data_IF_313376779352
#
_entry.id   IF_313376779352
#
_cell.length_a   1.000
_cell.length_b   1.000
_cell.length_c   1.000
_cell.angle_alpha   90.00
_cell.angle_beta   90.00
_cell.angle_gamma   90.00
#
_symmetry.space_group_name_H-M   'P 1'
#
loop_
_entity.id
_entity.type
_entity.pdbx_description
1 polymer ?
#
# COMPACT_ATOMS: atom_id res chain seq x y z
N UNK A 1 6.55 -19.93 -30.13
CA UNK A 1 6.61 -18.71 -30.08
C UNK A 1 7.04 -18.15 -28.36
N UNK A 2 5.91 -18.09 -27.22
CA UNK A 2 6.45 -17.72 -25.85
C UNK A 2 7.94 -18.13 -25.32
N UNK A 3 8.84 -18.95 -25.78
CA UNK A 3 10.45 -18.99 -25.07
C UNK A 3 11.51 -18.17 -25.73
N UNK A 4 10.87 -17.42 -27.18
CA UNK A 4 12.12 -16.63 -28.09
C UNK A 4 12.39 -15.51 -27.28
N UNK A 5 10.96 -14.88 -27.04
CA UNK A 5 10.83 -13.44 -26.46
C UNK A 5 11.79 -13.18 -25.21
N UNK A 6 11.72 -14.62 -24.36
CA UNK A 6 12.47 -14.47 -22.83
C UNK A 6 14.19 -14.48 -22.69
N UNK A 7 14.41 -15.46 -23.96
CA UNK A 7 16.36 -15.22 -24.23
C UNK A 7 16.14 -13.77 -24.73
N UNK A 8 15.47 -13.30 -25.53
CA UNK A 8 16.17 -12.24 -25.97
C UNK A 8 16.11 -11.14 -24.93
N UNK A 9 15.27 -11.37 -24.16
CA UNK A 9 14.83 -10.29 -22.72
C UNK A 9 16.26 -10.05 -22.13
N UNK A 10 16.74 -11.81 -21.89
CA UNK A 10 17.52 -12.03 -20.98
C UNK A 10 18.91 -12.02 -21.60
N UNK A 11 19.27 -11.51 -22.65
CA UNK A 11 20.49 -11.07 -23.41
C UNK A 11 20.69 -9.82 -23.64
N UNK A 12 19.36 -8.92 -23.99
CA UNK A 12 19.47 -7.26 -23.92
C UNK A 12 19.52 -6.56 -22.35
N UNK A 13 19.12 -7.38 -21.47
CA UNK A 13 19.25 -7.05 -20.00
C UNK A 13 20.77 -6.45 -19.75
N UNK A 14 21.17 -7.74 -19.99
CA UNK A 14 23.31 -7.74 -20.02
C UNK A 14 24.18 -6.66 -20.48
N UNK A 15 23.35 -6.36 -21.71
CA UNK A 15 24.20 -5.98 -22.91
C UNK A 15 24.28 -4.52 -22.28
N UNK A 16 22.28 -3.98 -22.21
CA UNK A 16 22.47 -2.73 -21.78
C UNK A 16 22.74 -2.21 -20.54
N UNK A 17 23.45 -3.51 -19.39
CA UNK A 17 23.63 -3.13 -18.42
C UNK A 17 25.21 -2.81 -18.57
N UNK A 18 25.97 -3.55 -19.25
CA UNK A 18 27.47 -3.77 -19.56
C UNK A 18 27.97 -2.00 -20.61
N UNK A 19 26.56 -1.65 -21.26
CA UNK A 19 26.52 -0.25 -22.11
C UNK A 19 26.43 0.84 -21.27
N UNK A 20 25.75 0.82 -19.94
CA UNK A 20 25.28 1.45 -18.92
C UNK A 20 26.71 1.74 -18.30
N UNK A 21 27.73 0.90 -17.76
CA UNK A 21 29.04 0.80 -17.39
C UNK A 21 29.63 0.96 -17.46
N UNK A 22 30.39 0.76 -19.64
CA UNK A 22 30.87 1.61 -20.21
C UNK A 22 30.83 3.32 -20.49
N UNK A 23 29.36 3.42 -20.25
CA UNK A 23 29.21 5.01 -20.00
C UNK A 23 29.83 5.77 -18.72
N UNK A 24 29.55 4.91 -17.80
CA UNK A 24 29.67 5.32 -16.65
C UNK A 24 31.29 5.41 -16.43
N UNK A 25 32.10 4.28 -16.81
CA UNK A 25 33.47 4.24 -17.01
C UNK A 25 34.46 5.63 -17.62
N UNK A 26 33.16 6.21 -18.27
CA UNK A 26 33.77 7.01 -19.04
C UNK A 26 34.13 6.17 -20.89
N UNK A 27 33.99 5.30 -20.76
CA UNK A 27 34.44 4.65 -22.29
C UNK A 27 33.69 5.33 -23.27
N UNK A 28 34.07 6.04 -24.59
CA UNK A 28 33.53 6.26 -25.58
C UNK A 28 33.03 5.68 -26.25
N UNK A 29 31.34 5.16 -25.89
CA UNK A 29 30.74 4.05 -26.58
C UNK A 29 30.29 5.09 -28.23
N UNK A 30 30.42 4.14 -29.27
CA UNK A 30 29.90 4.69 -30.54
C UNK A 30 28.28 4.41 -30.88
N UNK A 31 28.23 5.89 -30.90
CA UNK A 31 26.73 6.46 -31.62
C UNK A 31 25.88 5.10 -31.84
N UNK A 32 26.32 4.60 -33.38
CA UNK A 32 25.58 3.19 -33.32
C UNK A 32 25.06 2.18 -32.80
N UNK A 33 26.30 1.87 -32.20
CA UNK A 33 26.14 0.90 -30.47
C UNK A 33 24.81 1.13 -29.46
N UNK A 34 24.64 2.58 -29.17
CA UNK A 34 23.72 3.23 -28.47
C UNK A 34 22.29 3.08 -28.57
N UNK A 35 22.56 3.81 -30.39
CA UNK A 35 21.23 3.28 -31.56
C UNK A 35 20.75 1.66 -31.64
N UNK A 36 21.59 1.08 -31.86
CA UNK A 36 21.29 -0.55 -31.86
C UNK A 36 20.41 -0.99 -30.58
N UNK A 37 21.09 -0.72 -29.35
CA UNK A 37 20.81 -1.05 -28.08
C UNK A 37 19.61 -0.59 -27.70
N UNK A 38 19.08 0.68 -28.04
CA UNK A 38 17.87 1.42 -27.79
C UNK A 38 16.95 0.83 -28.85
N UNK A 39 17.24 0.26 -29.67
CA UNK A 39 16.53 -0.27 -31.20
C UNK A 39 16.06 -1.62 -30.47
N UNK A 40 16.99 -2.61 -29.96
CA UNK A 40 16.89 -3.49 -29.23
C UNK A 40 15.77 -3.74 -28.50
N UNK A 41 16.36 -2.85 -27.00
CA UNK A 41 14.80 -2.88 -26.41
C UNK A 41 13.53 -1.84 -26.49
N UNK A 42 14.04 -1.50 -28.01
CA UNK A 42 12.15 -0.95 -28.22
C UNK A 42 11.52 -1.72 -29.02
N UNK A 43 12.31 -2.90 -30.03
CA UNK A 43 11.50 -3.95 -30.53
C UNK A 43 11.07 -5.21 -29.21
N UNK A 44 11.63 -5.89 -28.63
CA UNK A 44 11.22 -5.78 -26.88
C UNK A 44 10.15 -5.10 -26.70
N UNK A 45 10.29 -3.86 -26.14
CA UNK A 45 9.14 -3.35 -25.45
C UNK A 45 7.83 -3.30 -26.82
N UNK A 46 7.73 -3.07 -28.32
CA UNK A 46 7.13 -2.84 -29.25
C UNK A 46 6.58 -4.19 -29.02
N UNK A 47 6.85 -5.54 -29.53
CA UNK A 47 6.68 -7.21 -29.49
C UNK A 47 5.59 -7.33 -28.25
N UNK A 48 5.92 -6.83 -26.79
CA UNK A 48 4.98 -7.06 -25.87
C UNK A 48 3.69 -5.72 -25.74
N UNK A 49 3.87 -4.46 -26.21
CA UNK A 49 3.53 -3.34 -26.50
C UNK A 49 2.02 -3.77 -27.77
N UNK A 50 2.95 -4.65 -29.08
CA UNK A 50 1.40 -5.07 -29.75
C UNK A 50 0.86 -6.17 -29.56
N UNK A 51 1.46 -7.28 -28.28
CA UNK A 51 0.77 -8.19 -27.67
C UNK A 51 -0.08 -7.81 -26.62
N UNK A 52 0.20 -6.80 -26.27
CA UNK A 52 -1.01 -6.15 -25.27
C UNK A 52 -2.10 -5.21 -26.33
N UNK A 53 -2.15 -4.92 -27.43
CA UNK A 53 -2.68 -3.72 -27.85
C UNK A 53 -3.36 -4.91 -28.69
N UNK A 54 -3.25 -5.79 -29.29
CA UNK A 54 -3.85 -6.80 -30.03
C UNK A 54 -5.15 -7.49 -28.86
N UNK A 55 -4.65 -7.76 -27.78
CA UNK A 55 -5.54 -8.50 -27.00
C UNK A 55 -6.34 -7.50 -26.12
N UNK A 56 -6.28 -6.41 -26.11
CA UNK A 56 -6.82 -5.29 -25.57
C UNK A 56 -7.91 -5.33 -26.61
N UNK A 57 -7.80 -4.93 -27.80
CA UNK A 57 -8.77 -4.25 -28.93
C UNK A 57 -9.44 -6.13 -29.04
N UNK A 58 -9.18 -7.11 -28.99
CA UNK A 58 -9.93 -8.32 -28.66
C UNK A 58 -10.43 -8.18 -27.89
N UNK A 59 -10.37 -8.12 -26.43
CA UNK A 59 -10.94 -8.86 -25.12
C UNK A 59 -11.91 -7.52 -24.44
N UNK A 60 -11.70 -6.33 -25.43
CA UNK A 60 -12.37 -4.52 -24.64
C UNK A 60 -11.76 -4.19 -23.63
N UNK A 61 -10.89 -4.82 -22.56
CA UNK A 61 -10.58 -4.63 -21.31
C UNK A 61 -9.30 -4.55 -21.04
N UNK A 62 -8.76 -3.13 -21.34
CA UNK A 62 -7.25 -3.17 -20.84
C UNK A 62 -6.67 -3.77 -19.44
N UNK A 63 -7.54 -3.75 -18.47
CA UNK A 63 -7.17 -4.39 -17.37
C UNK A 63 -6.75 -5.89 -17.86
N UNK A 64 -7.33 -6.59 -18.67
CA UNK A 64 -7.50 -8.48 -18.44
C UNK A 64 -6.51 -8.23 -19.10
N UNK A 65 -6.18 -7.88 -20.33
CA UNK A 65 -4.64 -7.82 -21.17
C UNK A 65 -3.62 -7.56 -20.56
N UNK A 66 -3.63 -6.31 -19.17
CA UNK A 66 -2.51 -6.49 -18.39
C UNK A 66 -2.09 -7.04 -17.42
N UNK A 67 -3.29 -7.53 -17.13
CA UNK A 67 -3.12 -8.85 -15.88
C UNK A 67 -2.68 -10.24 -16.67
N UNK A 68 -3.19 -10.60 -17.89
CA UNK A 68 -3.02 -11.74 -18.58
C UNK A 68 -1.23 -11.97 -19.08
N UNK A 69 -0.58 -10.18 -18.95
CA UNK A 69 0.59 -10.29 -19.68
C UNK A 69 1.73 -10.20 -18.41
N UNK A 70 1.35 -9.33 -17.73
CA UNK A 70 1.84 -8.85 -16.78
C UNK A 70 1.92 -9.95 -14.74
N UNK A 71 3.23 -10.00 -14.68
CA UNK A 71 3.28 -10.86 -13.64
C UNK A 71 2.25 -10.44 -12.54
N UNK A 72 1.72 -11.08 -11.54
CA UNK A 72 1.06 -10.45 -10.30
C UNK A 72 1.61 -9.83 -9.23
N UNK A 73 2.88 -9.99 -9.16
CA UNK A 73 3.57 -8.66 -8.55
C UNK A 73 4.16 -7.74 -8.63
N UNK A 74 4.01 -7.47 -10.20
CA UNK A 74 4.48 -6.45 -10.65
C UNK A 74 3.07 -5.43 -10.56
N UNK A 75 2.29 -6.28 -10.76
CA UNK A 75 0.74 -5.28 -10.69
C UNK A 75 0.49 -4.91 -9.62
N UNK A 76 0.85 -5.98 -8.27
CA UNK A 76 0.76 -4.98 -6.92
C UNK A 76 1.69 -4.21 -6.43
N UNK A 77 2.68 -3.96 -6.96
CA UNK A 77 4.07 -2.87 -6.98
C UNK A 77 3.29 -2.09 -7.68
N UNK A 78 2.84 -1.86 -9.01
CA UNK A 78 2.54 -0.71 -9.35
C UNK A 78 1.18 -0.14 -9.09
N UNK A 79 0.45 -1.13 -8.54
CA UNK A 79 -0.66 -0.45 -8.06
C UNK A 79 -0.40 0.12 -6.44
N UNK A 80 0.46 0.02 -5.66
CA UNK A 80 1.06 0.10 -5.03
C UNK A 80 1.74 1.76 -4.63
N UNK A 81 2.25 1.78 -5.95
CA UNK A 81 2.68 3.23 -6.73
C UNK A 81 2.05 4.23 -6.82
N UNK A 82 0.92 3.68 -8.03
CA UNK A 82 -0.07 4.36 -8.10
C UNK A 82 -0.97 5.12 -6.73
N UNK A 83 -1.42 4.29 -5.90
CA UNK A 83 -1.44 4.41 -4.23
C UNK A 83 -0.82 5.30 -4.13
N UNK A 84 0.29 5.33 -3.74
CA UNK A 84 0.92 6.44 -3.31
C UNK A 84 0.91 7.74 -3.84
N UNK A 85 1.14 7.52 -5.28
CA UNK A 85 1.24 8.86 -6.21
C UNK A 85 -0.92 9.68 -6.13
N UNK A 86 -1.41 8.89 -6.41
CA UNK A 86 -2.89 9.22 -5.81
C UNK A 86 -2.76 9.78 -4.30
N UNK A 87 -2.40 9.32 -3.59
CA UNK A 87 -2.63 10.05 -1.93
C UNK A 87 -1.44 11.27 -1.98
N UNK A 88 -0.53 11.02 -2.61
CA UNK A 88 0.01 12.87 -2.87
C UNK A 88 -1.02 13.83 -3.21
N UNK A 89 -1.34 13.71 -4.43
CA UNK A 89 -2.23 14.30 -5.15
C UNK A 89 -3.39 14.55 -4.39
N UNK A 90 -4.36 13.66 -3.37
CA UNK A 90 -5.10 13.82 -2.51
C UNK A 90 -4.34 14.79 -1.58
N UNK A 91 -2.99 14.82 -1.14
CA UNK A 91 -2.19 15.59 -0.02
C UNK A 91 -2.71 16.94 -0.10
N UNK A 92 -1.94 17.34 -1.81
CA UNK A 92 -1.94 18.44 -2.08
C UNK A 92 -3.37 19.12 -2.23
N UNK A 93 -4.25 18.30 -2.88
CA UNK A 93 -5.63 18.80 -2.81
C UNK A 93 -6.40 18.97 -1.60
N UNK A 94 -5.74 18.58 -0.36
CA UNK A 94 -6.20 18.55 1.26
C UNK A 94 -7.74 17.73 1.08
N UNK A 95 -7.64 16.65 0.54
CA UNK A 95 -8.62 15.80 0.26
C UNK A 95 -8.47 14.51 0.94
N UNK A 96 -9.19 14.02 2.24
CA UNK A 96 -8.22 12.40 2.68
C UNK A 96 -9.70 11.62 1.92
N UNK A 97 -9.14 10.59 2.20
CA UNK A 97 -9.94 9.45 1.52
C UNK A 97 -10.61 8.71 2.18
N UNK A 98 -11.95 8.65 2.04
CA UNK A 98 -12.81 7.65 2.49
C UNK A 98 -13.39 7.96 3.96
N UNK A 99 -13.54 9.03 4.05
CA UNK A 99 -13.81 9.91 5.33
C UNK A 99 -15.45 10.33 5.09
N UNK A 100 -16.08 10.00 4.23
CA UNK A 100 -17.61 10.76 3.67
C UNK A 100 -18.77 10.31 4.26
N UNK A 101 -18.46 9.11 5.06
CA UNK A 101 -19.78 8.29 5.83
C UNK A 101 -20.82 9.27 6.67
N UNK A 102 -22.20 9.59 6.46
CA UNK A 102 -22.24 9.77 7.73
C UNK A 102 -22.41 8.81 8.90
N UNK A 103 -21.65 9.94 10.01
CA UNK A 103 -21.63 9.14 11.60
C UNK A 103 -20.33 8.58 11.72
N UNK A 104 -19.30 8.79 10.14
CA UNK A 104 -18.11 8.38 9.89
C UNK A 104 -16.85 9.33 11.11
N UNK A 105 -16.02 8.46 11.76
CA UNK A 105 -15.02 9.26 12.50
C UNK A 105 -13.87 9.11 12.45
N UNK A 106 -12.88 10.00 11.91
CA UNK A 106 -11.48 9.48 11.38
C UNK A 106 -10.55 9.81 12.68
N UNK A 107 -9.59 9.02 12.86
CA UNK A 107 -8.56 8.80 13.44
C UNK A 107 -7.25 8.58 12.96
N UNK A 108 -6.40 10.01 12.81
CA UNK A 108 -5.31 10.26 12.08
C UNK A 108 -4.05 9.83 13.58
N UNK A 109 -3.33 8.97 12.30
CA UNK A 109 -1.85 8.18 12.74
C UNK A 109 -0.56 8.61 12.33
N UNK A 110 -0.11 9.57 11.29
CA UNK A 110 0.71 9.72 10.78
C UNK A 110 1.45 10.64 11.13
N UNK A 111 0.99 11.76 12.29
CA UNK A 111 1.44 13.13 12.99
C UNK A 111 3.12 12.62 13.50
N UNK A 112 3.01 11.38 14.64
CA UNK A 112 4.14 10.69 15.01
C UNK A 112 5.49 10.38 13.72
N UNK A 113 5.05 9.75 12.84
CA UNK A 113 6.06 10.03 11.76
C UNK A 113 6.23 11.08 10.88
N UNK A 114 5.73 12.27 10.99
CA UNK A 114 6.09 12.95 10.33
C UNK A 114 7.16 13.66 10.44
N UNK A 115 7.94 13.76 11.32
CA UNK A 115 9.40 14.19 11.58
C UNK A 115 10.12 13.69 10.95
N UNK A 116 10.48 12.23 11.26
CA UNK A 116 11.46 11.09 10.72
C UNK A 116 11.05 11.13 8.89
N UNK A 117 9.71 11.27 8.43
CA UNK A 117 9.44 11.34 6.76
C UNK A 117 9.98 12.24 6.24
N UNK A 118 9.71 13.86 6.92
CA UNK A 118 10.72 15.04 6.66
C UNK A 118 11.90 15.19 6.35
N UNK A 119 12.79 14.22 7.99
CA UNK A 119 13.96 14.21 8.06
C UNK A 119 14.78 13.34 6.97
N UNK A 120 14.08 12.38 6.23
CA UNK A 120 14.45 11.64 5.45
C UNK A 120 14.22 12.25 3.93
N UNK A 121 13.40 12.83 4.15
CA UNK A 121 13.00 13.58 2.61
C UNK A 121 14.49 15.07 2.25
N UNK A 122 14.35 15.76 3.26
CA UNK A 122 15.56 16.51 3.77
C UNK A 122 16.98 15.75 3.05
N UNK A 123 17.29 14.86 3.82
CA UNK A 123 18.90 14.22 3.92
C UNK A 123 19.04 13.65 2.11
N UNK A 124 17.60 13.32 1.50
CA UNK A 124 17.58 13.00 0.38
C UNK A 124 17.63 14.23 -0.66
N UNK A 125 17.34 15.30 -0.50
CA UNK A 125 17.17 16.36 -1.26
C UNK A 125 19.21 17.07 -1.23
N UNK A 126 19.69 16.84 0.51
CA UNK A 126 21.52 17.21 0.63
C UNK A 126 21.66 16.30 -0.13
N UNK A 127 21.47 14.97 -0.44
CA UNK A 127 22.17 14.31 -1.08
C UNK A 127 22.15 14.47 -3.08
N UNK A 128 20.78 14.47 -3.04
CA UNK A 128 20.92 15.48 -4.23
C UNK A 128 22.24 16.00 -5.00
N UNK A 129 22.17 17.35 -3.99
CA UNK A 129 22.90 18.09 -4.12
C UNK A 129 24.94 17.61 -3.50
N UNK A 130 25.16 16.95 -3.03
CA UNK A 130 26.47 16.21 -2.78
C UNK A 130 26.76 15.80 -4.16
N UNK A 131 25.64 14.33 -4.83
CA UNK A 131 25.65 13.68 -6.16
C UNK A 131 25.68 14.78 -6.88
N UNK A 132 25.24 15.76 -7.26
CA UNK A 132 25.24 16.68 -8.04
C UNK A 132 26.78 17.35 -8.27
N UNK A 133 27.42 17.42 -7.08
CA UNK A 133 28.45 18.47 -6.87
C UNK A 133 29.97 16.95 -7.52
N UNK A 134 29.48 16.03 -6.96
CA UNK A 134 31.03 14.59 -7.02
C UNK A 134 30.45 14.54 -8.50
N UNK A 135 29.40 14.32 -9.08
CA UNK A 135 29.29 13.71 -10.63
C UNK A 135 29.40 14.64 -11.95
N UNK A 136 29.79 16.10 -11.82
CA UNK A 136 30.34 16.94 -12.38
C UNK A 136 31.06 16.71 -13.73
N UNK A 137 31.64 16.00 -13.56
CA UNK A 137 32.45 15.42 -14.90
C UNK A 137 31.82 13.82 -15.46
N UNK A 138 30.67 13.43 -15.37
CA UNK A 138 29.99 12.59 -15.72
C UNK A 138 28.64 12.54 -15.72
N UNK A 139 28.31 13.41 -17.22
CA UNK A 139 26.71 14.09 -17.45
C UNK A 139 25.75 12.90 -17.21
N UNK A 140 25.81 11.46 -17.64
CA UNK A 140 24.88 10.54 -18.07
C UNK A 140 24.94 10.23 -16.77
N UNK A 141 25.45 9.94 -15.70
CA UNK A 141 25.93 9.18 -14.53
C UNK A 141 25.00 10.29 -13.86
N UNK A 142 24.94 11.71 -13.36
CA UNK A 142 24.56 12.61 -12.68
C UNK A 142 23.10 12.32 -13.08
N UNK A 143 22.89 13.08 -14.57
CA UNK A 143 21.14 12.68 -14.79
C UNK A 143 20.34 11.33 -14.11
N UNK A 144 20.84 10.03 -14.74
CA UNK A 144 20.31 8.52 -13.87
C UNK A 144 20.35 8.86 -12.15
N UNK A 145 21.37 9.54 -11.78
CA UNK A 145 21.28 10.06 -10.11
C UNK A 145 19.95 11.13 -9.44
N UNK A 146 20.04 11.97 -10.32
CA UNK A 146 19.31 13.10 -10.23
C UNK A 146 17.58 12.42 -10.53
N UNK A 147 17.55 11.23 -11.52
CA UNK A 147 16.09 10.85 -11.92
C UNK A 147 15.81 9.93 -10.47
N UNK A 148 16.77 9.45 -10.37
CA UNK A 148 16.92 8.62 -8.61
C UNK A 148 16.72 9.38 -7.70
N UNK A 149 16.73 10.39 -7.24
CA UNK A 149 17.10 11.15 -5.85
C UNK A 149 15.75 11.94 -5.84
N UNK A 150 14.95 12.34 -7.27
CA UNK A 150 14.31 12.94 -7.49
C UNK A 150 12.99 12.64 -6.93
N UNK A 151 12.73 11.05 -8.03
CA UNK A 151 11.82 9.62 -7.62
C UNK A 151 11.80 8.93 -5.90
N UNK A 152 12.97 9.19 -5.24
CA UNK A 152 13.32 9.03 -3.96
C UNK A 152 12.69 10.15 -3.40
N UNK A 153 12.40 11.19 -3.48
CA UNK A 153 12.17 12.41 -2.64
C UNK A 153 10.43 12.24 -2.87
N UNK A 154 9.86 11.84 -4.24
CA UNK A 154 8.69 11.60 -4.52
C UNK A 154 8.01 10.53 -3.67
N UNK A 155 8.45 9.42 -4.00
CA UNK A 155 8.06 7.94 -3.07
C UNK A 155 8.03 8.30 -1.95
N UNK A 156 9.09 9.04 -0.86
CA UNK A 156 9.40 9.53 0.23
C UNK A 156 7.94 10.45 0.92
N UNK A 157 8.07 11.31 0.16
CA UNK A 157 6.39 12.01 0.42
C UNK A 157 5.26 10.77 0.21
N UNK A 158 5.40 10.68 -0.93
CA UNK A 158 3.69 10.23 -1.15
C UNK A 158 4.01 8.88 -0.27
N UNK A 159 4.37 8.44 0.82
CA UNK A 159 4.51 7.39 1.71
C UNK A 159 3.99 8.00 2.30
N UNK A 160 4.32 9.38 3.05
CA UNK A 160 3.62 10.04 4.15
C UNK A 160 2.25 10.67 3.72
N UNK A 161 2.57 11.00 2.51
CA UNK A 161 1.03 11.38 1.68
C UNK A 161 -0.39 10.61 2.28
N UNK A 162 0.15 9.04 1.69
CA UNK A 162 -0.49 8.21 2.24
C UNK A 162 -0.70 7.48 3.11
N UNK A 163 0.05 7.94 4.25
CA UNK A 163 -0.69 8.17 5.58
C UNK A 163 -1.17 8.95 6.30
N UNK A 164 -1.20 10.38 5.41
CA UNK A 164 -1.99 11.17 5.99
C UNK A 164 -3.61 11.73 5.53
N UNK A 165 -3.12 11.07 4.74
CA UNK A 165 -5.19 10.91 3.64
C UNK A 165 -5.35 9.87 3.85
N UNK A 166 -5.21 9.13 4.25
CA UNK A 166 -5.92 8.30 4.90
C UNK A 166 -5.94 7.25 6.55
N UNK A 167 -6.72 7.94 7.44
CA UNK A 167 -6.86 7.95 8.45
C UNK A 167 -7.45 6.66 9.19
N UNK A 168 -7.37 6.39 10.13
CA UNK A 168 -8.13 5.32 10.81
C UNK A 168 -9.72 5.64 10.55
N UNK A 169 -10.51 5.07 10.45
CA UNK A 169 -12.09 5.07 9.86
C UNK A 169 -12.73 4.37 10.55
N UNK A 170 -13.98 5.16 11.77
CA UNK A 170 -14.72 4.14 12.60
C UNK A 170 -16.19 4.29 12.06
N UNK A 171 -16.53 3.68 11.16
CA UNK A 171 -18.05 3.86 10.33
C UNK A 171 -19.24 2.55 10.35
N UNK A 172 -20.26 3.18 11.09
CA UNK A 172 -21.75 2.48 11.18
C UNK A 172 -21.70 1.19 11.47
N UNK A 173 -20.54 0.67 12.19
CA UNK A 173 -20.34 -0.71 12.44
C UNK A 173 -19.28 -1.63 12.44
N UNK A 174 -18.04 -1.23 11.53
CA UNK A 174 -17.06 -1.31 11.76
C UNK A 174 -15.59 -0.34 11.63
N UNK A 175 -14.68 -0.71 12.06
CA UNK A 175 -13.36 -0.10 12.15
C UNK A 175 -12.73 -0.57 10.76
N UNK A 176 -12.25 0.25 10.27
CA UNK A 176 -11.54 0.61 9.02
C UNK A 176 -10.04 0.95 9.61
N UNK A 177 -9.22 -0.06 9.41
CA UNK A 177 -7.58 -0.05 9.82
C UNK A 177 -7.00 0.25 8.88
N UNK A 178 -6.31 1.27 8.76
CA UNK A 178 -5.22 1.55 7.21
C UNK A 178 -3.97 1.76 7.41
N UNK A 179 -3.08 1.31 7.03
CA UNK A 179 -1.52 1.66 6.95
C UNK A 179 -0.93 2.22 5.55
N UNK A 180 -1.08 3.47 4.95
CA UNK A 180 -0.34 4.31 3.71
C UNK A 180 -1.23 3.62 2.76
N UNK A 181 -0.38 2.82 1.81
CA UNK A 181 -1.42 2.60 0.50
C UNK A 181 -1.27 0.97 0.86
N UNK A 182 -0.65 0.48 1.44
CA UNK A 182 -0.60 -1.06 1.58
C UNK A 182 -1.23 -2.16 2.62
N UNK A 183 -2.12 -1.77 3.57
CA UNK A 183 -3.07 -2.24 4.55
C UNK A 183 -4.26 -0.97 4.58
N UNK A 184 -5.25 -1.90 4.07
CA UNK A 184 -6.63 -1.34 3.81
C UNK A 184 -7.72 -2.49 5.04
N UNK A 185 -8.41 -2.61 5.99
CA UNK A 185 -8.77 -3.84 6.50
C UNK A 185 -10.12 -3.41 7.29
N UNK A 186 -11.66 -3.42 6.91
CA UNK A 186 -12.88 -3.61 7.74
C UNK A 186 -12.85 -4.94 8.92
N UNK A 187 -12.82 -4.01 10.05
CA UNK A 187 -13.22 -4.96 10.87
C UNK A 187 -14.34 -4.67 11.60
N UNK A 188 -15.66 -5.50 11.49
CA UNK A 188 -16.73 -5.53 12.19
C UNK A 188 -16.77 -5.56 13.55
N UNK A 189 -17.09 -4.73 14.18
CA UNK A 189 -17.33 -4.37 15.63
C UNK A 189 -17.93 -5.45 16.28
N UNK A 190 -18.80 -6.31 15.84
CA UNK A 190 -18.93 -7.37 16.03
C UNK A 190 -17.89 -8.62 16.68
N UNK A 191 -16.83 -8.43 15.99
CA UNK A 191 -15.63 -9.34 15.55
C UNK A 191 -14.67 -8.88 16.95
N UNK A 192 -14.41 -7.78 17.56
CA UNK A 192 -13.86 -6.96 18.49
C UNK A 192 -14.14 -7.63 19.70
N UNK A 193 -13.12 -8.52 20.48
CA UNK A 193 -13.71 -9.32 21.47
C UNK A 193 -13.03 -8.12 22.92
N UNK A 194 -11.68 -7.60 22.67
CA UNK A 194 -11.56 -6.68 23.43
C UNK A 194 -10.61 -5.38 22.90
N UNK A 195 -10.63 -4.28 23.72
CA UNK A 195 -9.75 -2.86 23.09
C UNK A 195 -8.71 -2.50 24.18
N UNK A 196 -7.66 -2.65 24.27
CA UNK A 196 -6.45 -2.44 25.15
C UNK A 196 -5.91 -1.38 24.76
N UNK A 197 -5.87 -0.04 25.79
CA UNK A 197 -4.75 1.33 25.36
C UNK A 197 -3.73 0.49 26.06
N UNK A 198 -2.75 -0.03 25.16
CA UNK A 198 -1.75 0.00 25.73
C UNK A 198 -0.22 0.02 24.82
N UNK A 199 0.86 0.61 25.60
CA UNK A 199 1.87 1.26 23.99
C UNK A 199 2.96 0.19 24.37
N UNK A 200 3.46 -0.27 23.30
CA UNK A 200 4.33 -1.58 22.76
C UNK A 200 4.79 -0.77 21.88
N UNK A 201 6.56 -0.97 22.07
CA UNK A 201 7.27 -1.01 20.74
C UNK A 201 7.45 -2.31 19.89
N UNK A 202 6.86 -2.12 19.06
CA UNK A 202 6.62 -3.67 18.45
C UNK A 202 7.96 -3.78 17.19
N UNK A 203 8.63 -4.88 17.09
CA UNK A 203 9.73 -4.82 16.60
C UNK A 203 9.58 -6.52 15.93
N UNK A 204 8.89 -7.26 16.58
CA UNK A 204 8.34 -8.53 15.80
C UNK A 204 7.33 -8.86 15.83
N UNK A 205 7.50 -9.61 14.11
CA UNK A 205 6.36 -10.35 13.71
C UNK A 205 5.86 -11.87 13.63
N UNK A 206 4.80 -11.76 14.76
CA UNK A 206 4.24 -12.67 15.23
C UNK A 206 3.44 -13.36 14.74
N UNK A 207 2.76 -14.70 14.36
CA UNK A 207 2.12 -15.45 13.82
C UNK A 207 0.42 -15.07 13.90
N UNK A 208 -0.50 -14.69 13.05
CA UNK A 208 -1.92 -14.61 13.52
C UNK A 208 -1.95 -12.68 14.13
N UNK A 209 -0.37 -12.20 13.94
CA UNK A 209 -0.71 -11.01 14.76
C UNK A 209 -0.33 -9.59 13.38
N UNK A 210 -1.33 -8.66 13.55
CA UNK A 210 -1.47 -7.26 12.83
C UNK A 210 -0.78 -6.20 13.01
N UNK A 211 0.82 -5.80 13.19
CA UNK A 211 1.24 -5.03 13.93
C UNK A 211 1.41 -3.80 12.96
N UNK A 212 0.51 -2.93 13.16
CA UNK A 212 0.49 -1.57 12.30
C UNK A 212 1.61 -0.12 13.37
N UNK A 213 2.71 -0.16 13.76
CA UNK A 213 3.89 0.69 14.00
C UNK A 213 3.82 2.00 13.66
N UNK A 214 4.31 3.05 14.06
CA UNK A 214 4.59 4.40 13.59
C UNK A 214 5.84 4.57 14.43
N UNK A 215 6.70 4.79 14.24
CA UNK A 215 7.78 4.77 14.62
C UNK A 215 8.37 3.91 15.60
N UNK A 216 8.01 2.76 15.24
CA UNK A 216 8.20 1.46 15.85
C UNK A 216 7.66 1.20 17.53
N UNK A 217 6.36 2.12 17.16
CA UNK A 217 5.29 2.02 18.48
C UNK A 217 4.08 2.05 17.78
N UNK A 218 2.94 0.81 18.72
CA UNK A 218 1.52 0.96 18.62
C UNK A 218 1.26 0.85 19.95
N UNK A 219 -0.29 1.54 19.96
CA UNK A 219 -0.49 2.16 21.62
C UNK A 219 -2.19 1.76 21.38
N UNK A 220 -2.80 0.92 20.84
CA UNK A 220 -3.86 0.11 20.86
C UNK A 220 -3.52 -1.34 20.27
N UNK A 221 -4.15 -2.11 21.09
CA UNK A 221 -4.28 -3.68 20.71
C UNK A 221 -5.98 -3.83 20.94
N UNK A 222 -6.20 -4.75 19.79
CA UNK A 222 -7.33 -5.01 19.46
C UNK A 222 -7.08 -6.62 19.13
N UNK A 223 -7.96 -7.63 20.24
CA UNK A 223 -8.07 -9.03 20.69
C UNK A 223 -9.61 -9.20 19.76
N UNK A 224 -9.45 -10.09 18.29
CA UNK A 224 -10.77 -10.50 17.49
C UNK A 224 -11.08 -11.95 18.23
N UNK A 225 -12.70 -12.01 17.94
CA UNK A 225 -13.61 -13.64 18.27
C UNK A 225 -13.07 -14.67 17.32
N UNK A 226 -12.82 -14.17 15.86
CA UNK A 226 -12.53 -14.85 15.09
C UNK A 226 -11.91 -13.90 13.89
N UNK A 227 -10.40 -15.07 12.94
CA UNK A 227 -9.65 -14.50 12.24
C UNK A 227 -10.40 -13.44 11.13
N UNK A 228 -9.85 -12.60 10.89
CA UNK A 228 -9.88 -11.55 9.92
C UNK A 228 -8.81 -11.45 8.68
N UNK A 229 -9.26 -11.36 7.37
CA UNK A 229 -8.07 -11.64 6.40
C UNK A 229 -7.57 -10.63 6.09
N UNK A 230 -6.01 -10.35 6.69
CA UNK A 230 -5.54 -9.13 5.75
C UNK A 230 -4.61 -9.49 4.45
N UNK A 231 -5.06 -8.19 3.59
CA UNK A 231 -4.52 -8.40 2.46
C UNK A 231 -2.94 -8.05 2.56
N UNK A 232 -2.41 -8.85 1.87
CA UNK A 232 -0.80 -8.83 1.91
C UNK A 232 -0.21 -8.15 0.65
N UNK A 233 1.01 -6.88 0.27
CA UNK A 233 1.35 -6.82 -0.90
C UNK A 233 2.04 -8.10 -2.07
N UNK A 234 2.40 -9.02 -1.11
CA UNK A 234 3.10 -9.81 -1.83
C UNK A 234 2.08 -11.58 -1.07
N UNK A 235 2.01 -12.47 -2.03
CA UNK A 235 1.13 -13.84 -1.69
C UNK A 235 0.10 -13.54 -1.12
N UNK A 236 -0.87 -14.42 -0.35
CA UNK A 236 -2.04 -14.90 -0.05
C UNK A 236 -2.26 -13.79 0.62
N UNK A 237 -3.69 -13.63 1.46
CA UNK A 237 -4.65 -12.77 2.55
C UNK A 237 -3.79 -13.41 3.56
N UNK A 238 -3.62 -12.97 5.37
CA UNK A 238 -3.65 -13.92 6.04
C UNK A 238 -4.39 -13.47 7.46
N UNK A 239 -5.12 -15.11 7.82
CA UNK A 239 -5.61 -14.50 9.17
C UNK A 239 -5.11 -14.09 10.18
N UNK A 240 -5.78 -12.99 11.02
CA UNK A 240 -5.08 -12.24 12.03
C UNK A 240 -6.29 -12.06 12.86
N UNK A 241 -5.48 -12.33 13.91
CA UNK A 241 -6.35 -12.31 15.53
C UNK A 241 -6.03 -11.56 16.67
N UNK A 242 -5.35 -10.69 16.20
CA UNK A 242 -4.81 -9.53 16.85
C UNK A 242 -4.14 -8.81 16.14
N UNK A 243 -4.63 -7.14 16.34
CA UNK A 243 -4.58 -6.10 15.73
C UNK A 243 -3.91 -4.96 16.66
N UNK A 244 -2.18 -4.91 16.32
CA UNK A 244 -1.94 -3.93 16.86
C UNK A 244 -1.73 -2.23 16.28
N UNK A 245 -2.27 -1.07 16.51
CA UNK A 245 -2.36 -0.15 16.16
C UNK A 245 -2.27 1.29 16.83
N UNK A 246 -1.53 2.22 15.91
CA UNK A 246 -0.87 3.52 16.41
C UNK A 246 -2.02 4.38 15.98
N UNK A 247 -2.24 5.21 16.83
CA UNK A 247 -3.07 6.31 16.46
C UNK A 247 -2.55 7.66 17.63
N UNK A 248 -3.07 9.18 16.76
CA UNK A 248 -2.08 10.02 17.23
C UNK A 248 -3.31 10.53 18.26
N UNK A 249 -4.31 9.87 18.61
CA UNK A 249 -4.55 10.25 19.75
C UNK A 249 -5.65 9.11 20.41
N UNK A 250 -4.98 8.28 21.05
CA UNK A 250 -5.17 6.74 21.22
C UNK A 250 -6.39 6.53 22.47
N UNK A 251 -6.61 7.81 23.22
CA UNK A 251 -7.72 7.71 24.13
C UNK A 251 -8.78 8.00 23.28
N UNK A 252 -8.87 9.23 22.35
CA UNK A 252 -10.37 9.55 21.50
C UNK A 252 -10.52 8.12 21.07
N UNK A 253 -9.65 7.13 20.54
CA UNK A 253 -10.04 6.18 19.53
C UNK A 253 -10.52 5.60 20.52
N UNK A 254 -9.69 5.28 21.88
CA UNK A 254 -10.41 3.72 22.76
C UNK A 254 -12.07 4.48 23.14
N UNK A 255 -12.10 5.45 23.04
CA UNK A 255 -13.43 5.72 24.10
C UNK A 255 -14.22 6.10 22.54
N UNK A 256 -14.04 6.48 21.36
CA UNK A 256 -15.18 6.32 20.90
C UNK A 256 -15.73 4.71 20.30
N UNK A 257 -14.36 3.31 20.19
CA UNK A 257 -14.49 2.02 19.73
C UNK A 257 -15.56 1.30 21.48
N UNK A 258 -15.21 1.99 22.33
CA UNK A 258 -15.74 1.34 23.97
C UNK A 258 -17.53 2.00 23.11
N UNK A 259 -17.68 3.40 23.36
CA UNK A 259 -19.22 3.82 22.79
C UNK A 259 -19.79 3.21 21.98
N UNK A 260 -19.01 2.90 20.82
CA UNK A 260 -19.33 2.04 19.59
C UNK A 260 -20.00 0.83 20.10
N UNK A 261 -19.01 -0.21 20.73
CA UNK A 261 -19.34 -1.33 20.98
C UNK A 261 -20.59 -1.61 21.97
N UNK A 262 -21.20 -0.37 22.71
CA UNK A 262 -22.12 -0.16 23.82
C UNK A 262 -23.02 -0.29 22.92
N UNK A 263 -23.26 0.60 22.23
CA UNK A 263 -24.06 0.64 21.11
C UNK A 263 -24.75 -0.73 20.30
N UNK A 264 -23.87 -1.23 19.96
CA UNK A 264 -23.91 -2.63 19.16
C UNK A 264 -24.50 -3.70 19.61
N UNK A 265 -23.90 -3.17 21.06
CA UNK A 265 -24.30 -4.44 22.25
C UNK A 265 -25.75 -4.00 22.53
N UNK A 266 -26.29 -2.90 22.91
CA UNK A 266 -27.88 -2.33 23.14
C UNK A 266 -28.48 -2.64 21.80
N UNK A 267 -28.58 -2.50 20.68
CA UNK A 267 -28.97 -2.94 19.76
C UNK A 267 -29.09 -4.36 19.55
N UNK A 268 -28.46 -5.15 19.49
CA UNK A 268 -28.48 -6.61 19.44
C UNK A 268 -29.38 -6.69 20.64
N UNK A 269 -29.43 -6.52 21.87
CA UNK A 269 -30.21 -7.11 22.52
C UNK A 269 -31.92 -6.46 23.08
N UNK A 270 -31.72 -5.25 22.21
CA UNK A 270 -33.05 -4.22 21.73
C UNK A 270 -33.38 -5.66 20.54
N UNK A 271 -33.11 -5.68 19.44
CA UNK A 271 -33.67 -6.87 18.79
C UNK A 271 -33.97 -8.19 19.40
N UNK A 272 -32.90 -8.88 20.13
CA UNK A 272 -33.59 -10.04 20.75
C UNK A 272 -34.73 -9.89 21.13
N UNK A 273 -35.09 -8.85 21.71
CA UNK A 273 -36.31 -8.40 23.07
C UNK A 273 -37.50 -8.43 22.02
N UNK A 274 -37.47 -7.63 20.76
CA UNK A 274 -38.50 -7.57 19.89
C UNK A 274 -38.44 -8.74 18.82
N UNK A 275 -37.74 -9.81 18.85
CA UNK A 275 -37.86 -10.91 18.33
C UNK A 275 -39.84 -11.13 18.20
N UNK A 276 -40.40 -11.83 18.11
CA UNK A 276 -41.42 -12.58 18.00
C UNK A 276 -41.26 -13.45 18.67
N UNK A 277 -41.89 -14.25 20.05
CA UNK A 277 -42.17 -15.81 20.44
C UNK A 277 -42.30 -16.68 19.54
N UNK A 278 -41.47 -17.76 19.42
CA UNK A 278 -41.96 -18.87 19.03
C UNK A 278 -43.04 -19.31 19.55
N UNK A 279 -43.66 -19.19 18.43
CA UNK A 279 -45.25 -20.12 18.50
C UNK A 279 -45.24 -21.43 18.60
N UNK A 280 -45.69 -21.75 20.17
CA UNK A 280 -46.09 -23.13 20.37
C UNK A 280 -46.40 -23.88 19.95
N UNK A 281 -45.34 -25.51 19.41
CA UNK A 281 -45.92 -26.02 18.66
C UNK A 281 -47.10 -27.10 19.19
N UNK A 282 -48.08 -27.72 17.88
CA UNK A 282 -48.81 -28.18 18.78
C UNK A 282 -49.42 -29.23 19.33
N UNK A 283 -49.47 -29.33 20.64
CA UNK A 283 -49.63 -30.77 21.47
C UNK A 283 -49.33 -31.63 20.46
N UNK A 284 -48.49 -33.21 21.30
CA UNK A 284 -48.40 -34.33 20.74
C UNK A 284 -49.43 -34.87 20.81
N UNK A 285 -50.05 -35.60 19.86
CA UNK A 285 -50.98 -36.45 19.91
C UNK A 285 -50.53 -38.07 20.61
N UNK A 286 -51.45 -38.15 21.29
CA UNK A 286 -51.67 -39.28 22.08
C UNK A 286 -52.54 -40.47 21.58
#
# INVERSE_FOLDING_TARGET
>A
MKRYGAYVACAVLPGELALVVCLVAGVRVPVPVLVAAEAAVGLVLGEHLVGFLRRWRRDGSARDAVRATVPEPVLRLAGHELRLLASLGRWVARRPHGVGGEGARAFPYARDQAAMMYGLAFVCVVETAGMAYLLVGLPVVHAVFLVLDVYTVVFVLGLHAASVTRPHVLDGGALRVRQAGHVDVRIPLERIASVRRESLFSHEKADGELNLPVGSRTSLTLELTGPVDVPRLFGAPRPVRLVRLHADDSAALHRALGQALGQALAETVTRARTAPSPVPGPPASA
#
